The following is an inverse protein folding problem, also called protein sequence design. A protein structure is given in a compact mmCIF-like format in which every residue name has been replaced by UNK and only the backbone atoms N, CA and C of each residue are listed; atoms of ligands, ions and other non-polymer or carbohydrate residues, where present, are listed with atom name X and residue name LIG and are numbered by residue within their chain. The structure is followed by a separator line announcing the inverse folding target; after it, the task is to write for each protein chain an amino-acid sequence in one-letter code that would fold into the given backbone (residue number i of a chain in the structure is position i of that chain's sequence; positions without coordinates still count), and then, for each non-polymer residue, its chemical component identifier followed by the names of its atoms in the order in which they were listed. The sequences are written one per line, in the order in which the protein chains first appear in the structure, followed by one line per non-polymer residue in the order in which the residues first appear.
data_IF_282855638243
#
_entry.id   IF_282855638243
#
_cell.length_a   1.000
_cell.length_b   1.000
_cell.length_c   1.000
_cell.angle_alpha   90.00
_cell.angle_beta   90.00
_cell.angle_gamma   90.00
#
_symmetry.space_group_name_H-M   'P 1'
#
loop_
_entity.id
_entity.type
_entity.pdbx_description
1 polymer ?
#
# COMPACT_ATOMS: atom_id res chain seq x y z
N UNK A 1 -8.74 -63.33 -14.74
CA UNK A 1 -7.92 -63.80 -15.64
C UNK A 1 -7.08 -62.59 -16.02
N UNK A 2 -5.84 -62.90 -15.16
CA UNK A 2 -4.68 -63.34 -16.11
C UNK A 2 -3.84 -61.91 -16.34
N UNK A 3 -3.11 -61.65 -15.48
CA UNK A 3 -1.77 -61.21 -15.55
C UNK A 3 -1.07 -60.27 -16.14
N UNK A 4 0.23 -60.42 -15.97
CA UNK A 4 1.59 -60.24 -15.50
C UNK A 4 2.48 -59.39 -15.45
N UNK A 5 3.48 -58.65 -14.70
CA UNK A 5 4.81 -58.43 -14.58
C UNK A 5 5.95 -58.96 -15.38
N UNK A 6 6.77 -58.48 -15.73
CA UNK A 6 8.14 -58.56 -14.57
C UNK A 6 9.35 -58.02 -14.50
N UNK A 7 10.24 -57.10 -13.71
CA UNK A 7 10.84 -57.17 -12.75
C UNK A 7 12.44 -57.22 -13.62
N UNK A 8 13.22 -56.02 -13.04
CA UNK A 8 14.76 -56.18 -12.68
C UNK A 8 15.87 -56.65 -13.72
N UNK A 9 16.62 -55.80 -14.02
CA UNK A 9 17.84 -56.34 -13.43
C UNK A 9 19.43 -54.92 -13.65
N UNK A 10 19.64 -54.52 -12.44
CA UNK A 10 20.93 -54.02 -12.24
C UNK A 10 22.33 -54.66 -13.10
N UNK A 11 23.08 -53.57 -13.28
CA UNK A 11 24.75 -53.86 -13.07
C UNK A 11 25.41 -52.49 -12.97
N UNK A 12 26.33 -52.16 -12.15
CA UNK A 12 27.67 -51.77 -11.53
C UNK A 12 28.26 -52.23 -12.90
N UNK A 13 29.69 -51.58 -12.81
CA UNK A 13 31.06 -51.41 -12.68
C UNK A 13 31.57 -50.10 -13.41
N UNK A 14 32.45 -49.03 -12.92
CA UNK A 14 34.07 -49.03 -12.40
C UNK A 14 34.65 -48.81 -13.62
N UNK A 15 35.36 -47.58 -13.08
CA UNK A 15 37.01 -47.26 -13.05
C UNK A 15 37.36 -46.64 -14.65
N UNK A 16 38.51 -45.14 -14.31
CA UNK A 16 39.59 -44.98 -14.96
C UNK A 16 39.52 -43.83 -16.13
N UNK A 17 40.20 -43.02 -15.88
CA UNK A 17 41.24 -42.21 -15.15
C UNK A 17 42.06 -41.53 -16.49
N UNK A 18 42.28 -40.26 -15.32
CA UNK A 18 43.72 -39.35 -15.88
C UNK A 18 43.69 -38.51 -17.25
N UNK A 19 43.64 -37.49 -17.39
CA UNK A 19 45.15 -36.39 -17.10
C UNK A 19 44.88 -35.15 -18.56
N UNK A 20 45.22 -34.39 -17.78
CA UNK A 20 45.54 -32.87 -18.74
C UNK A 20 45.43 -32.31 -19.95
N UNK A 21 45.13 -31.36 -20.12
CA UNK A 21 46.69 -30.15 -20.23
C UNK A 21 45.69 -28.86 -20.43
N UNK A 22 45.78 -27.82 -19.97
CA UNK A 22 46.17 -26.47 -19.93
C UNK A 22 45.80 -26.24 -21.34
N UNK A 23 44.54 -25.06 -21.87
CA UNK A 23 45.01 -24.11 -22.36
C UNK A 23 43.95 -23.02 -22.02
N UNK A 24 44.62 -21.83 -21.37
CA UNK A 24 44.07 -20.60 -21.11
C UNK A 24 43.64 -19.87 -22.09
N UNK A 25 42.01 -19.31 -22.20
CA UNK A 25 42.10 -18.27 -23.25
C UNK A 25 41.60 -16.89 -22.08
N UNK A 26 42.08 -15.71 -22.44
CA UNK A 26 41.76 -14.56 -22.04
C UNK A 26 41.16 -14.13 -22.64
N UNK A 27 39.60 -14.15 -22.02
CA UNK A 27 38.81 -13.11 -22.76
C UNK A 27 38.50 -11.68 -21.92
N UNK A 28 38.63 -10.81 -22.58
CA UNK A 28 38.27 -9.43 -21.50
C UNK A 28 37.06 -9.21 -22.18
N UNK A 29 36.19 -8.85 -21.49
CA UNK A 29 34.80 -8.20 -21.76
C UNK A 29 33.65 -8.21 -20.73
N UNK A 30 33.69 -8.40 -19.52
CA UNK A 30 32.66 -8.46 -18.93
C UNK A 30 32.57 -7.56 -17.47
N UNK A 31 33.14 -7.13 -17.08
CA UNK A 31 33.56 -6.60 -15.97
C UNK A 31 32.99 -4.88 -15.56
N UNK A 32 32.81 -4.20 -16.97
CA UNK A 32 32.40 -2.84 -16.81
C UNK A 32 31.31 -2.49 -16.45
N UNK A 33 30.05 -3.13 -17.48
CA UNK A 33 28.84 -3.10 -16.55
C UNK A 33 28.21 -3.55 -15.21
N UNK A 34 28.96 -4.61 -14.65
CA UNK A 34 28.90 -4.74 -13.54
C UNK A 34 29.16 -3.40 -12.12
N UNK A 35 30.07 -3.14 -12.69
CA UNK A 35 30.31 -1.76 -11.97
C UNK A 35 29.44 -0.71 -11.64
N UNK A 36 28.91 0.15 -13.38
CA UNK A 36 28.13 0.85 -13.32
C UNK A 36 26.58 0.37 -12.30
N UNK A 37 26.02 -0.45 -12.90
CA UNK A 37 25.02 -1.27 -11.33
C UNK A 37 24.97 -1.04 -9.92
N UNK A 38 26.60 -1.66 -9.60
CA UNK A 38 26.71 -1.44 -8.47
C UNK A 38 26.93 0.08 -7.45
N UNK A 39 27.41 0.67 -8.70
CA UNK A 39 27.41 2.36 -7.92
C UNK A 39 25.84 2.97 -8.00
N UNK A 40 25.69 2.48 -9.03
CA UNK A 40 23.45 2.68 -8.58
C UNK A 40 22.83 2.46 -7.51
N UNK A 41 23.35 1.44 -6.87
CA UNK A 41 23.04 0.85 -5.36
C UNK A 41 22.83 1.99 -4.33
N UNK A 42 23.54 2.55 -4.54
CA UNK A 42 24.28 3.35 -3.12
C UNK A 42 23.58 5.03 -3.31
N UNK A 43 22.22 4.85 -3.49
CA UNK A 43 21.57 6.26 -2.74
C UNK A 43 21.81 6.41 -1.08
N UNK A 44 22.03 7.34 -0.97
CA UNK A 44 22.16 7.65 0.36
C UNK A 44 21.17 7.11 1.36
N UNK A 45 20.86 6.31 2.09
CA UNK A 45 19.98 6.67 2.86
C UNK A 45 19.52 7.85 3.83
N UNK A 46 18.77 8.65 3.10
CA UNK A 46 18.29 9.61 4.17
C UNK A 46 17.67 9.46 5.81
N UNK A 47 18.19 9.97 6.54
CA UNK A 47 17.49 9.81 7.93
C UNK A 47 16.01 10.28 7.94
N UNK A 48 15.16 9.36 7.86
CA UNK A 48 13.59 9.52 7.82
C UNK A 48 13.14 10.68 8.72
N UNK A 49 14.09 11.61 9.60
CA UNK A 49 13.10 12.79 10.59
C UNK A 49 13.42 13.91 9.83
N UNK A 50 13.74 14.12 8.70
CA UNK A 50 14.64 15.08 8.28
C UNK A 50 13.18 15.60 7.31
N UNK A 51 12.24 14.82 6.40
CA UNK A 51 11.66 15.54 5.45
C UNK A 51 9.85 15.53 5.41
N UNK A 52 9.76 15.55 6.16
CA UNK A 52 8.14 16.68 6.63
C UNK A 52 8.47 17.78 5.80
N UNK A 53 8.50 18.53 4.15
CA UNK A 53 8.85 19.62 4.23
C UNK A 53 7.52 20.83 4.23
N UNK A 54 7.84 21.93 5.00
CA UNK A 54 6.67 22.79 5.38
C UNK A 54 6.40 23.43 4.46
N UNK A 55 5.69 24.01 3.91
CA UNK A 55 4.93 24.97 3.14
C UNK A 55 6.24 25.89 2.64
N UNK A 56 6.88 26.52 4.13
CA UNK A 56 7.80 27.45 4.34
C UNK A 56 8.86 27.36 3.66
N UNK A 57 9.37 25.70 3.76
CA UNK A 57 10.73 25.68 2.93
C UNK A 57 10.55 25.33 1.42
N UNK A 58 9.64 25.53 0.86
CA UNK A 58 9.81 25.16 -0.26
C UNK A 58 9.68 26.53 -1.15
N UNK A 59 9.72 27.53 -0.47
CA UNK A 59 9.92 28.71 -1.58
C UNK A 59 9.02 28.94 -1.75
N UNK A 60 8.44 28.01 -2.04
CA UNK A 60 6.68 28.40 -2.52
C UNK A 60 5.62 29.38 -1.72
N UNK A 61 5.46 30.48 -2.29
CA UNK A 61 4.55 31.54 -1.94
C UNK A 61 2.82 31.57 -2.52
N UNK A 62 2.66 30.34 -3.24
CA UNK A 62 1.38 30.19 -3.55
C UNK A 62 0.64 29.91 -2.70
N UNK A 63 -0.64 30.71 -2.65
CA UNK A 63 -2.02 30.16 -1.77
C UNK A 63 -2.26 28.85 -2.28
N UNK A 64 -2.97 28.36 -1.13
CA UNK A 64 -3.55 26.34 -1.05
C UNK A 64 -4.41 27.07 -1.88
N UNK A 65 -4.34 26.63 -3.49
CA UNK A 65 -5.72 27.17 -4.05
C UNK A 65 -6.73 25.84 -3.23
N UNK A 66 -7.84 26.02 -3.24
CA UNK A 66 -8.51 25.49 -2.71
C UNK A 66 -9.32 24.82 -3.74
N UNK A 67 -8.85 23.52 -4.03
CA UNK A 67 -8.77 23.02 -5.11
C UNK A 67 -9.95 21.81 -5.56
N UNK A 68 -10.83 22.10 -4.78
CA UNK A 68 -12.59 21.58 -4.29
C UNK A 68 -13.12 22.70 -4.35
N UNK A 69 -14.20 22.79 -5.14
CA UNK A 69 -15.39 23.54 -4.93
C UNK A 69 -16.26 23.50 -3.38
N UNK A 70 -15.86 24.91 -2.99
CA UNK A 70 -16.61 24.91 -1.29
C UNK A 70 -17.65 23.93 -0.86
N UNK A 71 -18.91 24.35 -1.98
CA UNK A 71 -20.24 24.22 -1.40
C UNK A 71 -19.95 22.36 -1.90
N UNK A 72 -19.03 22.01 -2.62
CA UNK A 72 -19.07 20.06 -2.75
C UNK A 72 -18.30 19.83 -0.91
N UNK A 73 -17.53 20.71 -1.16
CA UNK A 73 -16.64 19.91 0.37
C UNK A 73 -17.35 20.43 1.66
N UNK A 74 -17.91 21.06 1.55
CA UNK A 74 -19.22 21.52 2.83
C UNK A 74 -20.71 20.61 2.65
N UNK A 75 -21.01 20.16 1.88
CA UNK A 75 -21.90 18.94 1.97
C UNK A 75 -21.62 18.10 3.46
N UNK A 76 -22.82 18.13 4.13
CA UNK A 76 -22.50 17.19 5.35
C UNK A 76 -21.75 15.71 4.35
N UNK A 77 -20.68 15.20 4.85
CA UNK A 77 -20.50 14.06 5.49
C UNK A 77 -21.71 13.29 5.78
N UNK A 78 -22.05 12.03 4.77
CA UNK A 78 -22.92 11.16 4.90
C UNK A 78 -22.58 10.95 6.98
N UNK A 79 -22.96 11.56 7.38
CA UNK A 79 -23.46 11.29 9.00
C UNK A 79 -23.60 9.76 9.12
N UNK A 80 -23.38 9.03 9.75
CA UNK A 80 -22.96 7.25 9.94
C UNK A 80 -24.64 6.51 9.11
N UNK A 81 -25.68 6.84 8.99
CA UNK A 81 -26.70 6.68 7.65
C UNK A 81 -25.91 6.02 6.44
N UNK A 82 -25.28 5.04 6.60
CA UNK A 82 -24.69 4.59 4.97
C UNK A 82 -25.85 3.98 4.60
N UNK A 83 -26.62 4.92 3.66
CA UNK A 83 -27.45 4.17 2.53
C UNK A 83 -27.16 4.27 1.19
N UNK A 84 -26.26 3.91 1.23
CA UNK A 84 -25.52 3.26 -0.11
C UNK A 84 -25.89 1.61 -0.39
N UNK A 85 -27.32 1.19 -0.25
CA UNK A 85 -27.62 0.09 -0.53
C UNK A 85 -26.74 -0.73 -1.72
N UNK A 86 -26.21 -0.43 -2.40
CA UNK A 86 -26.44 -1.34 -3.61
C UNK A 86 -24.45 -1.50 -3.92
N UNK A 87 -23.51 -0.39 -3.57
CA UNK A 87 -22.20 -0.14 -3.84
C UNK A 87 -21.60 -0.63 -2.35
N UNK A 88 -22.48 -0.66 -0.95
CA UNK A 88 -21.97 -1.31 0.21
C UNK A 88 -22.06 -2.93 -0.18
N UNK A 89 -22.79 -3.70 -0.90
CA UNK A 89 -23.12 -5.21 -0.94
C UNK A 89 -21.99 -5.51 -2.00
N UNK A 90 -21.23 -5.20 -2.97
CA UNK A 90 -20.16 -5.25 -3.70
C UNK A 90 -18.86 -5.44 -3.30
N UNK A 91 -18.58 -4.51 -2.40
CA UNK A 91 -17.48 -4.23 -1.29
C UNK A 91 -16.84 -5.43 -0.58
N UNK A 92 -18.35 -5.87 0.14
CA UNK A 92 -18.48 -6.92 1.17
C UNK A 92 -18.62 -8.27 0.65
N UNK A 93 -19.09 -8.29 -1.13
CA UNK A 93 -18.99 -9.64 -1.84
C UNK A 93 -17.85 -9.88 -2.03
N UNK A 94 -17.02 -8.67 -2.48
CA UNK A 94 -15.36 -8.71 -3.34
C UNK A 94 -14.62 -9.77 -2.02
N UNK A 95 -14.30 -9.27 -0.48
CA UNK A 95 -13.92 -9.76 0.23
C UNK A 95 -14.05 -11.22 0.60
N UNK A 96 -15.79 -11.77 0.51
CA UNK A 96 -16.25 -12.91 0.51
C UNK A 96 -15.78 -13.87 -0.09
N UNK A 97 -14.78 -14.29 -1.23
CA UNK A 97 -14.10 -14.52 -2.01
C UNK A 97 -12.67 -15.02 -1.45
N UNK A 98 -12.43 -16.55 -1.54
CA UNK A 98 -11.38 -17.55 -0.90
C UNK A 98 -9.89 -16.90 -1.65
N UNK A 99 -9.97 -16.04 -2.79
CA UNK A 99 -9.03 -15.48 -4.00
C UNK A 99 -7.98 -14.71 -2.82
N UNK A 100 -8.99 -13.64 -2.67
CA UNK A 100 -8.11 -11.88 -2.31
C UNK A 100 -8.17 -12.64 -0.42
N UNK A 101 -8.16 -13.42 0.03
CA UNK A 101 -7.64 -13.54 1.24
C UNK A 101 -6.50 -14.36 1.21
N UNK A 102 -6.60 -15.64 0.27
CA UNK A 102 -5.28 -15.91 0.11
C UNK A 102 -3.94 -15.00 -0.68
N UNK A 103 -4.68 -14.17 -1.74
CA UNK A 103 -3.40 -13.28 -2.14
C UNK A 103 -2.74 -12.75 -0.75
N UNK A 104 -3.75 -12.22 -0.18
CA UNK A 104 -3.17 -11.26 1.15
C UNK A 104 -2.51 -12.57 1.82
N UNK A 105 -2.70 -13.18 2.80
CA UNK A 105 -2.43 -14.49 3.25
C UNK A 105 -0.47 -14.81 2.78
N UNK A 106 -0.74 -14.81 1.71
CA UNK A 106 0.74 -14.88 0.47
C UNK A 106 1.61 -14.25 0.33
N UNK A 107 1.09 -12.49 0.66
CA UNK A 107 1.86 -11.72 1.02
C UNK A 107 2.52 -11.94 2.30
N UNK A 108 3.65 -12.29 1.93
CA UNK A 108 4.66 -12.32 3.14
C UNK A 108 5.36 -11.18 4.27
N UNK A 109 5.50 -10.21 3.02
CA UNK A 109 6.07 -8.86 3.82
C UNK A 109 4.95 -8.31 5.10
N UNK A 110 3.65 -8.41 4.13
CA UNK A 110 2.58 -8.18 4.95
C UNK A 110 2.39 -8.79 5.97
N UNK A 111 2.10 -10.05 6.14
CA UNK A 111 1.64 -10.88 7.24
C UNK A 111 2.70 -11.09 8.43
N UNK A 112 4.13 -11.20 7.85
CA UNK A 112 5.18 -10.97 8.86
C UNK A 112 5.17 -10.14 9.57
N UNK A 113 4.90 -9.08 8.89
CA UNK A 113 5.32 -7.41 9.81
C UNK A 113 3.59 -7.62 10.81
N UNK A 114 2.53 -8.18 10.20
CA UNK A 114 1.75 -7.93 11.56
C UNK A 114 2.25 -8.92 12.78
N UNK A 115 2.84 -10.68 12.08
CA UNK A 115 2.91 -11.62 13.61
C UNK A 115 4.25 -10.95 14.33
N UNK A 116 5.11 -10.27 13.63
CA UNK A 116 6.57 -9.54 13.95
C UNK A 116 5.96 -8.45 15.45
N UNK A 117 4.46 -7.43 14.84
CA UNK A 117 4.52 -6.33 15.68
C UNK A 117 3.15 -6.91 16.89
N UNK A 118 2.78 -8.74 16.50
CA UNK A 118 2.26 -8.87 17.78
C UNK A 118 2.88 -9.75 18.64
N UNK A 119 3.10 -11.31 18.27
CA UNK A 119 4.08 -11.94 18.53
C UNK A 119 5.41 -11.61 19.23
N UNK A 120 5.68 -10.75 18.34
CA UNK A 120 7.14 -10.06 18.65
C UNK A 120 6.84 -9.19 19.90
N UNK A 121 6.16 -8.97 20.21
CA UNK A 121 5.77 -8.20 21.53
C UNK A 121 4.77 -8.49 22.60
N UNK A 122 4.69 -9.90 23.41
CA UNK A 122 4.13 -10.50 23.85
C UNK A 122 3.41 -9.28 25.12
N UNK A 123 5.00 -9.02 25.41
CA UNK A 123 4.54 -7.81 26.56
C UNK A 123 3.71 -7.05 27.01
N UNK A 124 3.22 -6.46 25.56
CA UNK A 124 1.96 -5.14 25.28
C UNK A 124 0.92 -5.97 25.12
N UNK A 125 0.49 -7.22 24.79
CA UNK A 125 -0.47 -8.05 24.64
C UNK A 125 -0.73 -8.89 26.01
N UNK A 126 -0.20 -9.15 26.72
CA UNK A 126 -0.54 -10.33 28.00
C UNK A 126 -1.33 -9.53 28.65
N UNK A 127 -2.46 -10.53 28.99
CA UNK A 127 -3.70 -9.88 29.69
C UNK A 127 -4.49 -8.83 28.88
N UNK A 128 -4.45 -8.07 28.09
CA UNK A 128 -5.32 -7.36 27.57
C UNK A 128 -6.89 -7.42 26.36
N UNK A 129 -7.50 -6.56 26.37
CA UNK A 129 -8.46 -7.16 25.54
C UNK A 129 -8.38 -6.58 24.16
N UNK A 130 -8.32 -7.31 23.07
CA UNK A 130 -8.11 -6.87 22.03
C UNK A 130 -9.04 -6.66 20.76
N UNK A 131 -9.25 -6.16 20.25
CA UNK A 131 -10.11 -5.52 18.83
C UNK A 131 -9.73 -5.81 17.63
N UNK A 132 -9.69 -6.83 17.18
CA UNK A 132 -9.29 -6.91 15.77
C UNK A 132 -10.69 -6.75 14.37
N UNK A 133 -10.30 -5.15 13.82
CA UNK A 133 -11.62 -5.06 12.53
C UNK A 133 -11.25 -5.78 11.39
N UNK A 134 -12.16 -6.09 10.71
CA UNK A 134 -11.81 -6.76 9.57
C UNK A 134 -10.89 -7.33 9.68
N UNK A 135 -11.30 -8.71 10.54
CA UNK A 135 -10.38 -9.80 10.79
C UNK A 135 -10.36 -10.46 9.72
N UNK A 136 -11.01 -10.82 8.73
CA UNK A 136 -11.11 -11.88 7.39
C UNK A 136 -10.88 -13.06 8.15
N UNK A 137 -9.61 -14.21 7.90
CA UNK A 137 -9.42 -15.43 8.01
C UNK A 137 -9.32 -15.77 9.87
N UNK A 138 -9.24 -14.64 10.51
CA UNK A 138 -9.07 -14.26 11.78
C UNK A 138 -7.27 -15.01 12.51
N UNK A 139 -6.16 -14.89 11.22
CA UNK A 139 -5.32 -14.65 11.56
C UNK A 139 -4.27 -13.85 12.27
N UNK A 140 -4.67 -12.72 12.61
CA UNK A 140 -4.72 -11.54 13.24
C UNK A 140 -4.66 -11.59 14.61
N UNK A 141 -6.14 -12.12 14.96
CA UNK A 141 -6.43 -12.53 16.15
C UNK A 141 -5.58 -13.91 16.88
N UNK A 142 -5.61 -14.42 16.17
CA UNK A 142 -4.61 -15.68 16.73
C UNK A 142 -3.24 -15.80 17.24
N UNK A 143 -2.53 -14.59 16.03
CA UNK A 143 -0.86 -14.18 16.46
C UNK A 143 -1.67 -13.60 18.09
N UNK A 144 -2.61 -12.22 18.16
CA UNK A 144 -3.16 -11.72 19.40
C UNK A 144 -3.30 -12.63 20.35
N UNK A 145 -3.85 -13.80 20.51
CA UNK A 145 -4.35 -14.91 21.13
C UNK A 145 -2.90 -15.54 21.98
N UNK A 146 -2.10 -15.88 20.65
CA UNK A 146 -1.14 -16.73 21.21
C UNK A 146 -0.08 -15.52 21.85
N UNK A 147 0.35 -14.42 21.74
CA UNK A 147 0.81 -13.17 22.39
C UNK A 147 0.13 -12.87 23.79
N UNK A 148 -0.67 -13.48 24.27
CA UNK A 148 -1.11 -13.84 25.51
C UNK A 148 -2.56 -13.16 25.99
N UNK A 149 -2.84 -12.28 24.74
CA UNK A 149 -4.15 -11.62 25.18
C UNK A 149 -4.94 -12.24 26.14
N UNK A 150 -5.62 -11.72 26.70
CA UNK A 150 -7.00 -12.37 28.02
C UNK A 150 -7.81 -12.66 27.16
N UNK A 151 -8.46 -11.72 25.87
CA UNK A 151 -9.86 -12.25 25.00
C UNK A 151 -9.71 -11.23 23.90
N UNK A 152 -10.10 -11.53 22.99
CA UNK A 152 -9.69 -11.02 21.30
C UNK A 152 -11.43 -11.14 20.64
N UNK A 153 -11.86 -9.92 20.47
CA UNK A 153 -13.12 -9.74 20.02
C UNK A 153 -12.73 -9.41 18.10
N UNK A 154 -12.97 -10.39 17.58
CA UNK A 154 -12.77 -10.58 16.12
C UNK A 154 -14.20 -10.02 15.18
N UNK A 155 -14.19 -8.85 13.92
CA UNK A 155 -15.10 -8.55 13.65
C UNK A 155 -15.18 -8.73 12.04
N UNK A 156 -15.70 -8.82 11.54
CA UNK A 156 -16.22 -8.62 10.07
C UNK A 156 -17.15 -9.07 9.40
N UNK A 157 -17.39 -7.93 8.57
CA UNK A 157 -18.88 -7.97 7.91
C UNK A 157 -18.96 -9.23 6.56
N UNK A 158 -18.29 -9.66 6.31
CA UNK A 158 -17.75 -10.29 5.02
C UNK A 158 -18.29 -11.98 5.46
N UNK A 159 -18.76 -13.01 4.54
CA UNK A 159 -19.05 -14.42 4.86
C UNK A 159 -18.08 -14.73 5.29
N UNK A 160 -16.59 -14.43 5.23
CA UNK A 160 -15.06 -14.91 5.59
C UNK A 160 -15.04 -14.98 7.43
N UNK A 161 -15.94 -14.40 7.94
CA UNK A 161 -16.24 -14.82 8.98
C UNK A 161 -16.79 -16.00 10.05
N UNK A 162 -17.17 -16.48 8.87
CA UNK A 162 -17.93 -17.77 9.49
C UNK A 162 -16.87 -18.58 9.80
N UNK A 163 -15.69 -18.94 8.33
CA UNK A 163 -14.89 -19.20 8.41
C UNK A 163 -13.79 -19.09 9.55
N UNK A 164 -13.64 -18.14 9.43
CA UNK A 164 -12.50 -17.54 10.73
C UNK A 164 -13.41 -18.29 12.06
N UNK A 165 -14.22 -18.20 12.43
CA UNK A 165 -14.46 -18.83 13.68
C UNK A 165 -14.63 -20.31 13.69
N UNK A 166 -14.72 -20.63 12.38
CA UNK A 166 -14.05 -22.06 12.29
C UNK A 166 -12.49 -22.91 12.12
N UNK A 167 -12.18 -21.59 11.75
CA UNK A 167 -10.68 -21.82 11.98
C UNK A 167 -10.02 -21.72 13.17
N UNK A 168 -10.65 -20.37 13.97
CA UNK A 168 -10.39 -20.39 15.19
C UNK A 168 -10.05 -21.96 16.45
N UNK A 169 -11.71 -22.54 16.36
CA UNK A 169 -12.24 -23.68 16.45
C UNK A 169 -10.83 -24.53 16.40
N UNK A 170 -10.92 -24.79 15.26
CA UNK A 170 -9.78 -26.10 14.74
C UNK A 170 -8.24 -25.72 15.08
N UNK A 171 -8.07 -24.56 15.62
CA UNK A 171 -6.80 -24.43 16.47
C UNK A 171 -6.93 -24.29 17.96
N UNK A 172 -7.59 -24.46 18.83
CA UNK A 172 -8.53 -24.39 20.02
C UNK A 172 -7.89 -23.09 20.23
N UNK A 173 -8.61 -22.16 20.04
CA UNK A 173 -8.72 -21.21 20.70
C UNK A 173 -10.23 -20.28 20.82
N UNK A 174 -10.95 -21.20 20.73
CA UNK A 174 -11.98 -20.63 20.76
C UNK A 174 -12.55 -20.46 21.81
N UNK A 175 -12.32 -20.10 23.24
CA UNK A 175 -12.36 -19.75 24.54
C UNK A 175 -11.61 -18.55 24.44
N UNK A 176 -10.67 -17.43 24.46
CA UNK A 176 -9.71 -16.29 23.72
C UNK A 176 -10.58 -15.70 22.88
N UNK A 177 -11.29 -16.16 21.90
CA UNK A 177 -11.25 -15.55 20.90
C UNK A 177 -12.80 -15.65 20.10
N UNK A 178 -13.27 -14.27 20.11
CA UNK A 178 -14.88 -14.63 19.63
C UNK A 178 -14.97 -13.47 18.45
N UNK A 179 -15.45 -14.67 17.61
CA UNK A 179 -15.87 -13.72 16.56
C UNK A 179 -17.05 -13.02 16.03
N UNK A 180 -17.87 -11.78 15.72
CA UNK A 180 -18.62 -11.78 14.92
C UNK A 180 -18.67 -11.41 13.74
N UNK A 181 -19.68 -11.98 13.32
CA UNK A 181 -20.10 -11.26 11.70
C UNK A 181 -21.10 -10.21 11.74
N UNK A 182 -20.82 -9.25 10.90
CA UNK A 182 -22.07 -7.97 11.17
C UNK A 182 -20.84 -6.46 10.51
N UNK A 183 -21.55 -5.42 10.51
CA UNK A 183 -21.22 -4.03 10.69
C UNK A 183 -20.42 -3.78 12.03
N UNK A 184 -19.60 -2.87 12.14
CA UNK A 184 -18.77 -2.90 13.25
C UNK A 184 -19.67 -1.98 14.45
N UNK A 185 -20.13 -0.80 13.68
CA UNK A 185 -21.57 0.06 14.04
C UNK A 185 -22.55 -0.40 14.94
N UNK A 186 -22.82 -1.50 14.01
CA UNK A 186 -24.29 -2.14 14.64
C UNK A 186 -23.93 -2.99 15.47
N UNK A 187 -22.67 -3.64 16.12
CA UNK A 187 -22.32 -4.97 17.12
C UNK A 187 -22.47 -4.32 18.23
N UNK A 188 -22.78 -5.03 19.57
CA UNK A 188 -22.39 -4.23 20.84
C UNK A 188 -21.38 -5.26 21.44
N UNK A 189 -20.87 -4.90 21.95
CA UNK A 189 -19.70 -5.24 22.70
C UNK A 189 -20.01 -5.45 24.30
N UNK A 190 -19.00 -6.77 25.23
CA UNK A 190 -19.57 -6.96 26.25
C UNK A 190 -18.38 -5.91 27.10
N UNK A 191 -17.49 -5.17 26.49
CA UNK A 191 -16.66 -4.41 27.11
C UNK A 191 -17.08 -3.03 27.61
N UNK A 192 -17.87 -2.89 26.92
CA UNK A 192 -18.16 -1.11 26.56
C UNK A 192 -17.74 -0.41 25.93
N UNK A 193 -17.75 0.85 26.37
CA UNK A 193 -16.93 2.75 26.04
C UNK A 193 -15.30 2.26 26.46
N UNK A 194 -15.01 2.54 26.06
CA UNK A 194 -13.12 2.91 26.67
C UNK A 194 -13.06 0.79 27.12
N UNK A 195 -13.50 0.34 26.56
CA UNK A 195 -12.90 -0.70 27.22
C UNK A 195 -12.19 -1.74 26.40
N UNK A 196 -11.35 -1.53 25.61
CA UNK A 196 -10.71 -2.34 24.47
C UNK A 196 -8.70 -1.51 25.06
N UNK A 197 -8.15 -2.70 25.07
CA UNK A 197 -6.99 -1.62 25.46
C UNK A 197 -5.62 -2.04 24.09
N UNK A 198 -6.29 -2.36 23.19
CA UNK A 198 -5.82 -2.39 21.60
C UNK A 198 -6.72 -2.39 20.48
N UNK A 199 -6.61 -1.98 19.76
CA UNK A 199 -7.36 -2.18 18.30
C UNK A 199 -6.32 -2.58 17.03
N UNK A 200 -6.38 -3.58 16.59
CA UNK A 200 -5.65 -4.30 15.69
C UNK A 200 -6.26 -4.06 14.16
N UNK A 201 -6.06 -3.75 12.89
CA UNK A 201 -6.92 -3.36 11.90
C UNK A 201 -5.88 -3.56 10.29
N UNK A 202 -6.07 -4.55 9.50
CA UNK A 202 -5.64 -4.25 8.13
C UNK A 202 -6.34 -3.93 7.11
N UNK A 203 -6.33 -2.57 7.56
CA UNK A 203 -7.27 -1.21 6.91
C UNK A 203 -6.62 -0.77 5.59
N UNK A 204 -5.55 -0.80 5.19
CA UNK A 204 -4.62 -0.26 4.12
C UNK A 204 -5.49 -0.41 2.44
N UNK A 205 -6.04 0.40 1.91
CA UNK A 205 -6.16 -0.44 0.64
C UNK A 205 -5.14 0.65 -0.43
N UNK A 206 -5.76 0.64 -1.79
CA UNK A 206 -4.40 0.45 -2.57
C UNK A 206 -4.18 2.70 -2.59
N UNK A 207 -3.26 3.27 -3.08
CA UNK A 207 -2.73 4.54 -2.22
C UNK A 207 -3.19 4.34 -0.70
N UNK A 208 -2.87 3.66 0.32
CA UNK A 208 -3.52 3.69 1.39
C UNK A 208 -4.83 3.85 1.72
N UNK A 209 -5.66 4.86 1.25
CA UNK A 209 -7.36 5.67 1.50
C UNK A 209 -7.82 4.93 0.75
N UNK A 210 -7.86 4.01 -0.52
CA UNK A 210 -8.99 3.65 -1.20
C UNK A 210 -9.42 2.27 -0.64
N UNK A 211 -11.02 2.67 -0.49
CA UNK A 211 -11.90 1.61 -0.69
C UNK A 211 -12.28 2.46 1.10
N UNK A 212 -11.83 3.20 2.04
CA UNK A 212 -11.84 3.64 2.82
C UNK A 212 -12.56 3.08 4.05
N UNK A 213 -11.86 1.89 4.83
CA UNK A 213 -12.02 1.36 5.86
C UNK A 213 -11.46 2.32 6.81
N UNK A 214 -10.44 2.12 6.54
CA UNK A 214 -10.20 3.50 7.92
C UNK A 214 -11.16 4.19 8.71
N UNK A 215 -12.36 5.03 8.19
CA UNK A 215 -13.54 5.68 8.92
C UNK A 215 -13.97 4.72 9.94
N UNK A 216 -14.20 3.75 9.51
CA UNK A 216 -14.60 2.42 10.03
C UNK A 216 -13.82 2.16 11.60
N UNK A 217 -12.27 2.07 11.43
CA UNK A 217 -11.61 2.06 12.20
C UNK A 217 -10.83 3.42 13.51
N UNK A 218 -11.00 4.34 12.73
CA UNK A 218 -11.82 5.52 13.72
C UNK A 218 -12.53 5.94 14.51
N UNK A 219 -14.08 5.21 14.06
CA UNK A 219 -15.02 4.91 14.60
C UNK A 219 -15.13 4.18 15.84
N UNK A 220 -14.24 3.10 15.51
CA UNK A 220 -14.00 2.04 16.73
C UNK A 220 -13.67 2.59 17.44
N UNK A 221 -12.02 3.34 17.43
CA UNK A 221 -10.98 3.80 17.81
C UNK A 221 -12.12 5.09 19.50
N UNK A 222 -12.58 6.22 18.50
CA UNK A 222 -13.26 6.76 19.66
C UNK A 222 -14.29 6.25 20.53
N UNK A 223 -14.60 5.29 20.13
CA UNK A 223 -15.86 4.27 21.03
C UNK A 223 -15.40 3.79 21.80
N UNK A 224 -14.78 2.89 21.57
CA UNK A 224 -14.13 1.79 22.14
C UNK A 224 -12.76 1.26 22.68
N UNK A 225 -11.55 2.67 22.33
CA UNK A 225 -10.25 2.24 22.75
C UNK A 225 -10.06 3.24 23.93
N UNK A 226 -9.50 2.74 24.98
CA UNK A 226 -9.31 3.12 26.14
C UNK A 226 -8.51 4.14 26.02
N UNK A 227 -8.72 6.13 26.16
CA UNK A 227 -8.24 6.83 25.81
C UNK A 227 -7.06 7.31 26.67
N UNK A 228 -6.62 6.78 27.75
CA UNK A 228 -5.45 7.16 28.29
C UNK A 228 -4.13 5.88 28.18
N UNK A 229 -4.51 4.67 27.69
CA UNK A 229 -3.39 3.63 27.79
C UNK A 229 -4.00 3.02 26.30
N UNK A 230 -4.78 2.41 25.27
CA UNK A 230 -4.98 2.05 24.25
C UNK A 230 -4.21 2.47 22.96
N UNK A 231 -3.79 1.23 22.53
CA UNK A 231 -2.87 1.45 21.28
C UNK A 231 -3.77 1.04 20.19
N UNK A 232 -3.34 1.83 18.95
CA UNK A 232 -3.60 1.30 17.36
C UNK A 232 -2.44 0.49 16.99
N UNK A 233 -2.81 -1.06 16.35
CA UNK A 233 -2.24 -1.41 15.40
C UNK A 233 -2.39 -1.46 13.81
N UNK A 234 -1.97 -0.79 13.23
CA UNK A 234 -1.05 0.29 13.37
C UNK A 234 -1.28 1.69 13.65
N UNK A 235 -0.38 2.09 14.30
CA UNK A 235 -0.67 3.45 14.82
C UNK A 235 -0.01 5.08 14.01
N UNK A 236 0.95 4.75 13.30
CA UNK A 236 0.65 5.80 11.99
C UNK A 236 0.96 5.25 10.46
N UNK A 237 0.32 6.20 9.61
CA UNK A 237 0.51 5.83 8.39
C UNK A 237 1.11 7.06 7.16
N UNK A 238 2.02 6.91 6.79
CA UNK A 238 2.41 7.53 5.49
C UNK A 238 2.10 7.18 4.49
N UNK A 239 2.09 8.57 2.88
CA UNK A 239 2.00 8.34 1.81
C UNK A 239 3.64 8.85 1.36
N UNK A 240 3.95 8.54 0.71
CA UNK A 240 5.54 9.17 -0.12
C UNK A 240 4.86 8.95 -1.62
N UNK A 241 5.84 10.03 -2.25
CA UNK A 241 5.93 10.25 -3.89
C UNK A 241 7.21 10.26 -4.30
N UNK A 242 7.61 9.72 -5.86
CA UNK A 242 8.71 9.70 -6.62
C UNK A 242 8.15 10.17 -7.96
N UNK A 243 8.99 10.99 -8.49
CA UNK A 243 8.67 10.47 -10.31
C UNK A 243 9.95 9.36 -10.59
N UNK A 244 9.17 8.88 -11.71
CA UNK A 244 9.97 7.27 -12.14
C UNK A 244 9.94 7.83 -13.99
N UNK A 245 10.72 7.17 -14.56
CA UNK A 245 11.09 7.18 -16.19
C UNK A 245 10.43 5.28 -16.36
N UNK A 246 9.45 5.62 -17.70
CA UNK A 246 8.40 4.78 -17.92
C UNK A 246 8.09 4.92 -19.41
N UNK A 247 9.35 5.28 -20.18
CA UNK A 247 9.40 5.70 -21.55
C UNK A 247 8.33 3.97 -22.36
N UNK A 248 9.03 3.08 -22.05
CA UNK A 248 8.64 1.73 -22.76
C UNK A 248 7.02 1.49 -22.70
N UNK A 249 6.52 1.85 -21.59
CA UNK A 249 4.81 1.34 -21.22
C UNK A 249 4.36 2.27 -22.18
N UNK A 250 4.92 4.06 -21.32
CA UNK A 250 3.37 5.20 -22.37
C UNK A 250 3.78 4.44 -23.76
N UNK A 251 5.04 4.63 -24.07
CA UNK A 251 4.82 4.57 -25.87
C UNK A 251 4.03 3.13 -26.33
N UNK A 252 4.39 1.56 -25.50
CA UNK A 252 3.37 0.61 -25.93
C UNK A 252 2.15 1.11 -25.97
N UNK A 253 1.52 1.65 -24.99
CA UNK A 253 -0.27 2.10 -24.90
C UNK A 253 -0.36 2.88 -25.74
N UNK A 254 0.35 4.38 -26.08
CA UNK A 254 -0.16 5.23 -26.96
C UNK A 254 -0.01 4.26 -28.22
N UNK A 255 1.09 3.94 -29.03
CA UNK A 255 1.05 3.28 -30.22
C UNK A 255 0.50 2.19 -30.53
N UNK A 256 -0.28 1.29 -29.35
CA UNK A 256 -1.55 0.36 -29.50
C UNK A 256 -2.28 0.12 -30.58
N UNK A 257 -2.89 1.93 -30.73
CA UNK A 257 -4.08 2.74 -30.49
C UNK A 257 -4.35 2.87 -32.28
N UNK A 258 -2.78 3.08 -32.43
CA UNK A 258 -2.24 3.75 -33.80
C UNK A 258 -2.65 2.63 -35.04
N UNK A 259 -2.59 1.41 -34.87
CA UNK A 259 -2.90 0.23 -35.91
C UNK A 259 -3.63 -1.02 -35.18
N UNK A 260 -5.09 -0.67 -34.63
CA UNK A 260 -5.69 -1.81 -34.31
C UNK A 260 -6.38 -3.04 -35.56
N UNK A 261 -5.53 -4.13 -35.82
CA UNK A 261 -5.85 -4.87 -36.82
C UNK A 261 -6.39 -3.99 -38.53
N UNK A 262 -5.33 -2.86 -38.46
CA UNK A 262 -5.18 -2.02 -39.49
C UNK A 262 -6.34 -1.01 -39.12
N UNK A 263 -6.81 -0.74 -38.26
CA UNK A 263 -7.94 0.18 -38.03
C UNK A 263 -7.08 1.63 -37.13
N UNK A 264 -7.13 2.61 -37.57
CA UNK A 264 -6.90 3.69 -36.55
C UNK A 264 -7.78 3.83 -35.16
N UNK A 265 -7.41 3.76 -34.54
CA UNK A 265 -7.80 4.41 -33.05
C UNK A 265 -7.39 5.21 -31.88
N UNK A 266 -6.41 5.59 -32.64
CA UNK A 266 -5.94 6.70 -31.70
C UNK A 266 -6.28 7.43 -30.96
N UNK A 267 -7.87 7.66 -31.10
CA UNK A 267 -8.52 8.57 -30.18
C UNK A 267 -9.33 7.76 -28.86
N UNK A 268 -8.27 6.36 -28.77
CA UNK A 268 -8.27 5.95 -27.11
C UNK A 268 -7.29 6.37 -26.25
N UNK A 269 -5.85 6.50 -27.60
CA UNK A 269 -5.21 7.46 -26.58
C UNK A 269 -5.21 8.37 -25.88
N UNK A 270 -6.32 9.22 -26.19
CA UNK A 270 -6.57 10.79 -25.18
C UNK A 270 -7.10 10.44 -24.46
N UNK A 271 -7.33 9.44 -23.51
CA UNK A 271 -8.17 8.53 -22.31
C UNK A 271 -6.83 7.72 -20.98
N UNK A 272 -6.13 7.76 -22.48
CA UNK A 272 -5.44 6.44 -20.96
C UNK A 272 -5.01 6.77 -19.58
N UNK A 273 -4.88 7.87 -19.21
CA UNK A 273 -3.95 8.41 -18.14
C UNK A 273 -4.60 9.13 -17.66
N UNK A 274 -5.87 8.56 -17.18
CA UNK A 274 -7.40 8.99 -16.39
C UNK A 274 -7.17 8.75 -14.98
N UNK A 275 -6.82 7.42 -15.28
CA UNK A 275 -7.19 5.99 -13.60
C UNK A 275 -5.68 6.23 -13.18
N UNK A 276 -5.30 6.19 -11.90
CA UNK A 276 -4.36 5.77 -11.32
C UNK A 276 -3.87 3.95 -11.85
N UNK A 277 -2.63 3.47 -11.76
CA UNK A 277 -2.71 2.47 -12.16
C UNK A 277 -1.76 1.52 -11.02
N UNK A 278 -2.10 0.31 -11.01
CA UNK A 278 -1.85 -0.81 -9.69
C UNK A 278 -0.58 -1.27 -9.87
N UNK A 279 0.55 -1.15 -9.84
CA UNK A 279 1.28 -2.28 -10.80
C UNK A 279 2.57 -2.27 -9.69
N UNK A 280 3.79 -3.02 -10.00
CA UNK A 280 4.86 -3.08 -9.57
C UNK A 280 5.89 -1.93 -10.31
N UNK A 281 6.49 -1.47 -9.51
CA UNK A 281 7.32 -0.29 -10.37
C UNK A 281 8.93 -1.15 -9.61
N UNK A 282 9.83 -0.89 -11.19
CA UNK A 282 11.18 -1.73 -10.37
C UNK A 282 11.63 -0.55 -9.82
N UNK A 283 12.71 -0.26 -8.73
CA UNK A 283 13.41 0.42 -7.86
C UNK A 283 14.00 1.09 -8.90
N UNK A 284 14.89 1.06 -10.02
CA UNK A 284 16.11 1.75 -10.58
C UNK A 284 14.84 2.60 -11.69
N UNK A 285 13.29 2.74 -12.17
CA UNK A 285 12.50 3.20 -12.41
C UNK A 285 12.26 5.00 -12.25
N UNK A 286 13.07 4.85 -10.66
CA UNK A 286 13.08 6.24 -9.74
C UNK A 286 14.06 7.05 -10.51
N UNK A 287 13.51 7.96 -10.76
CA UNK A 287 14.96 9.28 -11.10
C UNK A 287 14.51 10.46 -10.24
N UNK A 288 13.98 10.46 -9.25
CA UNK A 288 14.02 11.47 -7.96
C UNK A 288 14.44 11.09 -7.05
N UNK A 289 14.93 12.06 -5.83
CA UNK A 289 14.48 11.73 -4.37
C UNK A 289 12.93 11.57 -4.03
N UNK A 290 12.91 11.10 -3.11
CA UNK A 290 11.03 10.74 -2.80
C UNK A 290 10.50 11.79 -1.49
N UNK A 291 9.10 12.33 -1.79
CA UNK A 291 8.70 12.82 -0.68
C UNK A 291 8.16 12.65 0.87
N UNK A 292 7.58 12.76 1.45
CA UNK A 292 6.45 12.36 2.41
C UNK A 292 5.14 13.26 2.03
N UNK A 293 4.16 13.11 1.37
CA UNK A 293 2.97 14.10 1.22
C UNK A 293 1.88 13.46 2.07
N UNK A 294 2.03 12.37 2.98
CA UNK A 294 1.02 12.44 4.17
C UNK A 294 1.59 11.86 5.69
N UNK A 295 1.20 12.21 6.30
CA UNK A 295 1.78 11.70 7.85
C UNK A 295 0.91 11.65 8.97
N UNK A 296 -0.29 10.27 8.77
CA UNK A 296 -1.13 10.67 9.74
C UNK A 296 -0.79 9.53 10.92
N UNK A 297 -1.48 10.58 12.60
CA UNK A 297 -1.04 9.87 13.35
C UNK A 297 -2.79 9.38 14.40
N UNK A 298 -3.04 8.10 13.49
CA UNK A 298 -4.31 6.98 14.15
C UNK A 298 -4.69 7.20 15.43
N UNK A 299 -3.82 7.32 15.93
CA UNK A 299 -4.18 7.64 17.49
C UNK A 299 -4.66 8.76 18.02
N UNK A 300 -4.48 9.71 17.42
CA UNK A 300 -5.28 11.29 17.29
C UNK A 300 -5.90 12.18 16.36
N UNK A 301 -5.31 11.17 15.12
CA UNK A 301 -6.07 11.91 14.08
C UNK A 301 -7.75 11.97 13.58
N UNK A 302 -8.60 13.21 13.27
CA UNK A 302 -10.35 13.30 13.15
C UNK A 302 -10.38 12.30 11.99
N UNK A 303 -11.33 12.47 11.66
CA UNK A 303 -12.16 11.63 10.52
C UNK A 303 -12.07 12.09 9.58
N UNK A 304 -12.39 13.60 9.23
CA UNK A 304 -11.84 14.42 8.27
C UNK A 304 -10.57 14.94 7.57
N UNK A 305 -9.42 13.99 8.76
CA UNK A 305 -8.08 14.27 7.83
C UNK A 305 -7.86 13.37 6.78
N UNK A 306 -8.74 12.71 6.60
CA UNK A 306 -8.57 11.39 5.50
C UNK A 306 -8.35 12.35 4.15
N UNK A 307 -9.07 13.45 4.25
CA UNK A 307 -9.06 14.68 2.72
C UNK A 307 -7.71 15.51 3.50
N UNK A 308 -7.06 15.14 2.14
CA UNK A 308 -5.81 16.08 2.31
C UNK A 308 -5.16 17.20 1.32
N UNK A 309 -4.67 17.81 1.54
CA UNK A 309 -3.82 18.55 0.17
C UNK A 309 -2.66 18.86 0.60
N UNK A 310 -1.48 18.44 0.20
CA UNK A 310 -0.35 18.74 0.51
C UNK A 310 0.77 18.92 -0.85
N UNK A 311 2.09 19.80 0.06
CA UNK A 311 3.00 19.96 -1.34
C UNK A 311 4.01 18.81 -1.38
N UNK A 312 4.97 18.72 -2.53
CA UNK A 312 5.46 17.67 -2.83
C UNK A 312 6.75 18.65 -3.41
N UNK A 313 8.21 18.17 -3.48
CA UNK A 313 9.27 18.70 -4.29
C UNK A 313 9.91 17.16 -4.18
N UNK A 314 10.35 17.23 -5.27
CA UNK A 314 11.19 15.99 -5.97
C UNK A 314 12.50 16.62 -6.76
N UNK A 315 13.43 16.50 -6.28
CA UNK A 315 15.08 16.72 -6.68
C UNK A 315 15.52 15.63 -7.92
N UNK A 316 15.56 16.06 -8.94
CA UNK A 316 15.66 14.81 -10.20
C UNK A 316 17.26 14.29 -10.10
N UNK A 317 17.42 12.73 -10.32
CA UNK A 317 18.91 12.27 -9.78
C UNK A 317 19.86 12.30 -10.86
N UNK A 318 18.43 12.42 -12.42
CA UNK A 318 19.20 11.88 -13.67
C UNK A 318 18.83 13.16 -15.10
N UNK A 319 19.44 13.33 -15.61
CA UNK A 319 18.69 13.80 -17.10
C UNK A 319 17.94 12.61 -17.95
N UNK A 320 16.62 13.24 -17.73
CA UNK A 320 15.72 12.14 -18.85
C UNK A 320 14.07 12.70 -18.64
N UNK A 321 13.22 11.96 -18.59
CA UNK A 321 11.70 12.26 -19.42
C UNK A 321 11.41 11.53 -17.92
N UNK A 322 10.34 12.24 -16.97
CA UNK A 322 9.47 11.98 -16.17
C UNK A 322 8.33 11.73 -16.98
N UNK A 323 7.63 10.26 -16.72
CA UNK A 323 6.94 9.77 -17.05
C UNK A 323 5.32 9.30 -16.37
N UNK A 324 5.45 9.60 -14.70
CA UNK A 324 4.54 9.21 -14.02
C UNK A 324 4.93 9.66 -12.48
N UNK A 325 4.16 9.38 -11.66
CA UNK A 325 4.68 9.65 -10.18
C UNK A 325 3.78 8.39 -9.58
N UNK A 326 4.87 7.84 -8.70
CA UNK A 326 4.65 6.47 -8.20
C UNK A 326 4.95 6.79 -6.92
N UNK A 327 3.47 6.35 -5.85
CA UNK A 327 3.24 6.42 -4.90
C UNK A 327 3.42 5.32 -3.81
N UNK A 328 4.05 5.13 -2.48
CA UNK A 328 3.54 3.57 -2.09
C UNK A 328 3.25 4.76 -0.91
N UNK A 329 3.64 3.37 0.35
CA UNK A 329 2.98 4.09 2.25
C UNK A 329 3.61 3.04 2.51
N UNK A 330 4.44 3.64 4.11
CA UNK A 330 4.66 2.40 5.26
C UNK A 330 3.38 3.39 6.12
N UNK A 331 3.06 2.27 6.84
CA UNK A 331 2.79 2.15 8.05
C UNK A 331 3.43 1.79 9.46
N UNK A 332 3.69 1.89 10.75
CA UNK A 332 4.20 2.03 11.31
C UNK A 332 3.81 1.44 12.73
N UNK A 333 3.68 0.55 13.97
CA UNK A 333 3.40 0.07 15.28
C UNK A 333 4.33 0.44 15.71
N UNK A 334 4.26 1.94 16.13
CA UNK A 334 5.70 2.73 16.87
C UNK A 334 5.31 2.48 18.32
N UNK A 335 4.02 2.61 18.99
CA UNK A 335 4.01 2.18 20.34
C UNK A 335 3.61 1.01 20.83
N UNK A 336 4.50 0.40 20.25
CA UNK A 336 4.93 -1.35 21.04
C UNK A 336 6.11 -1.13 21.62
N UNK A 337 6.50 -2.00 22.15
CA UNK A 337 7.94 -2.23 22.90
C UNK A 337 8.95 -2.33 21.86
N UNK A 338 9.00 -3.18 20.84
CA UNK A 338 9.56 -3.32 19.52
C UNK A 338 9.11 -2.90 18.24
N UNK A 339 9.15 -1.51 18.34
CA UNK A 339 8.76 -1.35 16.86
C UNK A 339 9.04 -1.50 15.57
N UNK A 340 7.92 -1.84 15.05
CA UNK A 340 7.75 -2.35 13.38
C UNK A 340 7.11 -1.65 12.46
N UNK A 341 7.80 -1.99 11.43
CA UNK A 341 6.99 -1.00 9.75
C UNK A 341 7.06 -1.77 9.12
N UNK A 342 5.96 -1.63 8.17
CA UNK A 342 5.41 -2.42 7.21
C UNK A 342 5.50 -1.33 6.19
N UNK A 343 6.30 -1.19 4.88
CA UNK A 343 6.56 -0.78 3.84
C UNK A 343 6.19 -1.25 2.58
N UNK A 344 5.40 -0.31 1.42
CA UNK A 344 5.10 -1.06 0.18
C UNK A 344 6.15 -0.10 -0.79
N UNK A 345 7.06 0.66 -0.45
CA UNK A 345 7.85 0.87 -1.24
C UNK A 345 8.63 -0.04 -2.08
N UNK A 346 8.85 0.63 -3.34
CA UNK A 346 9.51 -0.08 -4.91
C UNK A 346 10.90 -0.42 -4.19
N UNK A 347 11.32 0.01 -3.33
CA UNK A 347 12.79 -0.35 -2.65
C UNK A 347 12.50 -1.76 -1.60
N UNK A 348 11.69 -2.02 -1.24
CA UNK A 348 11.64 -3.21 -0.33
C UNK A 348 10.82 -4.24 -0.87
N UNK A 349 10.68 -5.18 -0.09
CA UNK A 349 10.13 -6.51 -0.74
C UNK A 349 8.72 -6.40 -1.18
N UNK A 350 8.13 -7.26 -2.00
CA UNK A 350 6.91 -6.84 -2.86
C UNK A 350 5.45 -7.19 -1.69
N UNK A 351 4.42 -5.96 -2.07
CA UNK A 351 3.43 -6.75 -1.15
C UNK A 351 2.17 -6.71 -2.04
N UNK A 352 0.90 -7.12 -2.05
CA UNK A 352 -0.30 -7.43 -3.09
C UNK A 352 -0.68 -5.65 -3.07
N UNK A 353 -0.39 -4.98 -2.72
CA UNK A 353 -1.14 -3.18 -2.86
C UNK A 353 -0.24 -2.31 -3.64
N UNK A 354 1.50 -3.61 -4.21
CA UNK A 354 2.22 -2.99 -5.25
C UNK A 354 2.19 -1.49 -5.13
N UNK A 355 2.45 -0.73 -6.05
CA UNK A 355 2.62 0.72 -5.97
C UNK A 355 1.27 1.65 -6.75
N UNK A 356 1.22 2.53 -6.50
CA UNK A 356 0.26 3.45 -7.30
C UNK A 356 1.01 4.31 -7.86
N UNK A 357 0.53 4.09 -9.23
CA UNK A 357 1.43 5.05 -10.29
C UNK A 357 0.44 5.91 -10.84
N UNK A 358 0.77 7.17 -11.29
CA UNK A 358 -0.29 8.63 -12.22
C UNK A 358 0.55 8.69 -13.05
N UNK A 359 0.60 8.33 -14.42
CA UNK A 359 1.01 8.45 -15.68
C UNK A 359 0.84 9.89 -16.00
N UNK A 360 1.40 10.61 -16.80
CA UNK A 360 1.39 12.20 -17.26
C UNK A 360 0.86 11.88 -18.57
N UNK A 361 0.16 12.24 -19.18
CA UNK A 361 -0.52 12.28 -20.22
C UNK A 361 0.90 13.48 -21.18
N UNK A 362 1.50 13.86 -20.96
CA UNK A 362 2.68 14.39 -21.24
C UNK A 362 3.84 14.62 -20.75
N UNK A 363 4.73 13.77 -20.85
CA UNK A 363 6.15 13.08 -20.40
C UNK A 363 6.80 14.75 -20.09
N UNK A 364 7.52 14.82 -18.73
CA UNK A 364 8.43 16.23 -18.51
C UNK A 364 9.54 16.29 -18.83
N UNK A 365 10.72 17.14 -19.38
CA UNK A 365 11.92 16.68 -19.83
C UNK A 365 12.43 17.47 -18.32
N UNK A 366 14.04 16.83 -17.87
CA UNK A 366 14.01 17.03 -16.68
C UNK A 366 15.63 16.88 -17.15
N UNK A 367 16.20 17.69 -16.32
CA UNK A 367 18.15 18.19 -16.48
C UNK A 367 18.15 16.91 -14.67
N UNK A 368 19.21 16.71 -14.03
CA UNK A 368 19.88 16.30 -12.99
C UNK A 368 19.84 17.39 -12.79
N UNK A 369 19.35 17.61 -11.27
CA UNK A 369 18.97 18.72 -9.91
C UNK A 369 18.12 19.27 -10.32
N UNK A 370 17.48 19.21 -11.36
CA UNK A 370 15.73 20.51 -11.30
C UNK A 370 15.34 19.34 -10.73
N UNK A 371 14.25 20.50 -10.12
CA UNK A 371 13.18 20.04 -8.93
C UNK A 371 11.64 20.45 -9.75
N UNK A 372 11.02 19.53 -9.77
CA UNK A 372 9.62 19.20 -9.79
C UNK A 372 8.99 19.06 -8.31
N UNK A 373 8.35 20.32 -8.03
CA UNK A 373 7.27 20.43 -7.20
C UNK A 373 5.92 20.75 -7.37
N UNK A 374 4.81 20.32 -6.50
CA UNK A 374 3.66 20.31 -6.44
C UNK A 374 2.67 20.31 -5.72
N UNK A 375 1.56 20.20 -5.83
CA UNK A 375 1.04 19.52 -4.79
C UNK A 375 -0.18 18.38 -4.79
N UNK A 376 -0.64 17.37 -4.24
CA UNK A 376 -1.50 16.57 -4.03
C UNK A 376 -2.48 16.90 -3.64
N UNK A 377 -3.64 17.10 -3.66
CA UNK A 377 -4.63 16.81 -2.94
C UNK A 377 -5.66 15.55 -3.56
N UNK A 378 -6.35 14.81 -2.02
CA UNK A 378 -7.00 13.66 -2.13
C UNK A 378 -8.23 13.58 -1.59
N UNK A 379 -9.46 13.63 -1.77
CA UNK A 379 -10.42 13.53 -1.46
C UNK A 379 -11.36 12.08 -1.69
N UNK A 380 -11.98 11.81 -0.46
CA UNK A 380 -13.33 10.76 -0.89
C UNK A 380 -14.16 11.30 -2.20
N UNK A 381 -14.71 10.33 -3.02
CA UNK A 381 -15.68 10.80 -3.72
C UNK A 381 -16.99 11.06 -3.16
N UNK A 382 -18.16 11.90 -3.40
CA UNK A 382 -19.11 12.16 -3.07
C UNK A 382 -20.62 11.34 -3.20
N UNK A 383 -20.20 9.99 -4.36
CA UNK A 383 -21.07 9.36 -4.42
C UNK A 383 -20.82 8.01 -3.90
N UNK A 384 -19.85 7.75 -4.01
CA UNK A 384 -19.12 6.48 -3.61
C UNK A 384 -18.26 6.79 -2.97
N UNK A 385 -17.96 6.84 -1.21
CA UNK A 385 -17.13 7.35 -0.33
C UNK A 385 -15.48 6.31 -0.87
N UNK A 386 -15.76 5.46 -1.06
CA UNK A 386 -14.76 4.25 -1.49
C UNK A 386 -13.80 4.49 -2.54
N UNK A 387 -14.60 5.20 -3.36
CA UNK A 387 -13.56 6.09 -4.57
C UNK A 387 -12.56 7.21 -3.98
N UNK A 388 -11.41 7.73 -4.83
CA UNK A 388 -10.34 8.48 -4.28
C UNK A 388 -10.62 9.04 -5.92
N UNK A 389 -10.92 10.70 -5.42
CA UNK A 389 -10.59 11.94 -6.80
C UNK A 389 -9.33 12.54 -6.00
N UNK A 390 -8.45 12.45 -6.93
CA UNK A 390 -6.80 12.97 -6.65
C UNK A 390 -6.30 13.97 -7.62
N UNK A 391 -5.98 15.01 -7.52
CA UNK A 391 -5.52 16.34 -8.37
C UNK A 391 -4.67 16.30 -8.09
N UNK A 392 -3.21 16.27 -8.93
CA UNK A 392 -2.21 16.64 -8.72
C UNK A 392 -1.48 17.78 -9.64
N UNK A 393 -0.72 18.92 -9.09
CA UNK A 393 -0.52 19.93 -9.87
C UNK A 393 1.00 19.97 -10.41
N UNK A 394 2.22 20.20 -11.46
CA UNK A 394 3.01 20.39 -11.27
C UNK A 394 3.61 21.32 -11.52
N UNK A 395 4.85 21.89 -10.88
CA UNK A 395 5.94 23.04 -11.56
C UNK A 395 7.00 22.67 -11.82
N UNK A 396 7.95 23.19 -12.75
CA UNK A 396 9.20 23.07 -13.10
C UNK A 396 9.50 24.49 -13.45
N UNK A 397 10.65 24.78 -13.49
CA UNK A 397 11.29 25.83 -13.92
C UNK A 397 12.48 25.75 -15.69
N UNK A 398 12.13 25.47 -16.55
CA UNK A 398 12.64 25.28 -17.33
C UNK A 398 12.99 26.71 -18.56
N UNK A 399 14.63 27.23 -18.53
CA UNK A 399 14.63 28.27 -19.66
C UNK A 399 14.58 29.56 -18.50
N UNK A 400 14.74 29.49 -17.69
CA UNK A 400 13.69 30.83 -16.86
C UNK A 400 11.88 30.67 -16.77
N UNK A 401 11.24 30.40 -17.47
CA UNK A 401 10.22 29.93 -17.45
C UNK A 401 9.75 29.23 -17.14
N UNK A 402 8.84 29.31 -15.38
CA UNK A 402 7.82 28.44 -15.13
C UNK A 402 6.51 28.03 -15.75
N UNK A 403 6.88 26.37 -15.91
CA UNK A 403 5.69 25.84 -16.52
C UNK A 403 5.08 25.88 -15.39
N UNK A 404 3.65 25.46 -15.00
CA UNK A 404 2.11 24.63 -14.19
C UNK A 404 1.34 24.57 -15.13
N UNK A 405 0.99 23.12 -14.65
CA UNK A 405 -0.19 22.83 -14.85
C UNK A 405 -0.78 21.60 -13.97
N UNK A 406 -2.31 21.40 -14.02
CA UNK A 406 -2.42 19.66 -13.32
C UNK A 406 -3.45 18.46 -13.95
N UNK A 407 -3.06 17.48 -13.36
CA UNK A 407 -4.24 16.32 -14.13
C UNK A 407 -4.76 15.93 -12.65
N UNK A 408 -5.93 15.69 -13.19
CA UNK A 408 -6.94 14.98 -12.51
C UNK A 408 -7.20 13.26 -12.74
N UNK A 409 -7.13 12.56 -11.48
CA UNK A 409 -7.07 11.13 -11.50
C UNK A 409 -8.04 10.57 -11.00
N UNK A 410 -9.25 9.08 -11.04
CA UNK A 410 -10.05 8.46 -10.20
C UNK A 410 -9.59 7.52 -10.02
N UNK A 411 -9.30 7.15 -8.75
CA UNK A 411 -9.47 5.86 -8.45
C UNK A 411 -11.01 5.24 -8.05
N UNK A 412 -11.45 4.43 -8.69
CA UNK A 412 -12.74 3.59 -8.87
C UNK A 412 -12.72 2.28 -8.71
#
# INVERSE_FOLDING_TARGET
MIDESPSVSEKTSQKGGKSSNNKQHKGHGGDNQNKHFKDKMKAPMINDKERVMSSTETGFTGTKETWFDEELYNKPKHSANFDGAKDHDYYFNSYSSHHIHEEMLKDTNRTLSYQRAIEGNPEDFKDKIVLDIGCGTGILSIFAARAGAKHVYAVDNAEVALFAREIIRQNGFEDKITVFKGKMEEIEFPFGEGGVDIIISEWMGYYLLYESMLDCVLWARDKYLNKKTGKMLPDRAQIYVAAIEDSEYTTEKKTFWDNVYGVDMSVMATSLFKDPMVDTVPSNAIMSDYCCILDIDLVNMKQDEVNFSNFYSLKMNYTDKVHALVTWFDTTFSNLTRPVVLSTSPMKKYTHWKQSVFYLENPIEVRKGDVLYGSIATRQDTVNFRELNIKISFHIEENHILKHWFQQYKFK
#
